data_IF_398135405248
#
_entry.id   IF_398135405248
#
_cell.length_a   1.000
_cell.length_b   1.000
_cell.length_c   1.000
_cell.angle_alpha   90.00
_cell.angle_beta   90.00
_cell.angle_gamma   90.00
#
_symmetry.space_group_name_H-M   'P 1'
#
loop_
_entity.id
_entity.type
_entity.pdbx_description
1 polymer ?
#
# COMPACT_ATOMS: atom_id res chain seq x y z
N UNK A 1 31.34 25.43 31.75
CA UNK A 1 32.00 25.27 30.56
C UNK A 1 30.86 24.05 29.79
N UNK A 2 29.41 24.28 29.40
CA UNK A 2 28.91 23.29 29.16
C UNK A 2 28.28 23.52 27.33
N UNK A 3 28.46 22.40 26.99
CA UNK A 3 28.59 21.83 25.73
C UNK A 3 26.67 21.14 25.29
N UNK A 4 26.58 22.48 25.02
CA UNK A 4 24.88 21.90 24.09
C UNK A 4 25.10 20.97 23.16
N UNK A 5 24.48 19.78 23.24
CA UNK A 5 24.53 18.93 22.08
C UNK A 5 23.07 19.40 21.24
N UNK A 6 23.62 19.69 19.85
CA UNK A 6 22.75 20.10 19.27
C UNK A 6 21.84 18.57 18.19
N UNK A 7 20.85 18.27 18.44
CA UNK A 7 19.98 18.03 17.99
C UNK A 7 19.41 18.44 16.35
N UNK A 8 20.38 17.46 15.71
CA UNK A 8 20.09 17.60 13.97
C UNK A 8 19.27 17.00 13.84
N UNK A 9 17.86 17.60 13.37
CA UNK A 9 16.33 16.83 12.94
C UNK A 9 16.49 16.76 11.52
N UNK A 10 16.58 15.41 11.55
CA UNK A 10 17.19 14.70 9.99
C UNK A 10 15.19 15.27 9.22
N UNK A 11 15.19 16.38 9.14
CA UNK A 11 14.06 16.52 7.83
C UNK A 11 14.07 15.46 7.06
N UNK A 12 12.85 14.39 7.02
CA UNK A 12 13.17 13.67 6.08
C UNK A 12 12.39 14.20 5.13
N UNK A 13 12.43 13.43 3.93
CA UNK A 13 11.45 14.35 2.47
C UNK A 13 10.52 13.56 2.49
N UNK A 14 10.16 12.56 3.29
CA UNK A 14 8.67 13.02 3.60
C UNK A 14 7.21 13.65 4.03
N UNK A 15 8.48 14.66 4.46
CA UNK A 15 7.07 15.61 5.10
C UNK A 15 6.63 16.63 3.72
N UNK A 16 7.29 16.75 2.69
CA UNK A 16 6.97 17.68 1.74
C UNK A 16 5.69 17.18 0.96
N UNK A 17 5.22 15.82 0.86
CA UNK A 17 3.91 15.76 -0.28
C UNK A 17 2.76 15.51 0.62
N UNK A 18 2.89 15.97 1.99
CA UNK A 18 1.68 15.52 2.65
C UNK A 18 1.07 17.44 2.96
N UNK A 19 1.76 17.81 2.63
CA UNK A 19 1.40 19.68 3.18
C UNK A 19 0.46 19.92 1.63
N UNK A 20 0.39 19.08 0.27
CA UNK A 20 -0.52 20.13 -0.70
C UNK A 20 -2.06 19.32 -0.20
N UNK A 21 -2.77 20.64 0.12
CA UNK A 21 -4.17 20.56 0.77
C UNK A 21 -5.00 19.81 -0.22
N UNK A 22 -4.80 19.37 -1.51
CA UNK A 22 -5.63 18.64 -2.56
C UNK A 22 -5.45 17.57 -2.66
N UNK A 23 -4.34 17.09 -1.86
CA UNK A 23 -4.11 15.54 -2.26
C UNK A 23 -4.56 15.00 -0.79
N UNK A 24 -5.17 14.95 0.25
CA UNK A 24 -5.84 14.57 1.46
C UNK A 24 -7.25 13.88 0.89
N UNK A 25 -7.63 13.99 -0.06
CA UNK A 25 -9.10 13.41 -0.80
C UNK A 25 -9.62 12.40 -0.67
N UNK A 26 -8.83 11.12 -0.31
CA UNK A 26 -9.04 9.91 -0.70
C UNK A 26 -8.84 8.58 0.24
N UNK A 27 -9.20 7.55 0.48
CA UNK A 27 -8.84 6.18 1.25
C UNK A 27 -7.46 6.18 0.64
N UNK A 28 -7.22 6.13 -0.41
CA UNK A 28 -5.85 5.89 -0.76
C UNK A 28 -4.24 6.86 0.11
N UNK A 29 -5.08 8.29 -0.09
CA UNK A 29 -4.32 8.84 0.67
C UNK A 29 -3.87 9.06 2.26
N UNK A 30 -4.75 8.32 2.92
CA UNK A 30 -5.24 7.94 4.17
C UNK A 30 -4.38 6.82 4.68
N UNK A 31 -4.58 5.46 3.75
CA UNK A 31 -3.73 4.29 3.53
C UNK A 31 -2.33 4.78 3.44
N UNK A 32 -1.83 5.39 2.41
CA UNK A 32 -0.43 6.04 2.23
C UNK A 32 0.17 6.32 3.56
N UNK A 33 -0.72 7.36 4.00
CA UNK A 33 -0.20 8.39 5.59
C UNK A 33 0.01 7.43 6.42
N UNK A 34 -0.97 6.80 6.83
CA UNK A 34 -0.59 5.69 7.76
C UNK A 34 0.72 4.42 8.04
N UNK A 35 1.02 4.18 6.31
CA UNK A 35 1.72 3.37 6.33
C UNK A 35 3.01 3.25 6.00
N UNK A 36 3.26 5.34 5.60
CA UNK A 36 4.56 5.68 6.07
C UNK A 36 4.94 6.20 7.34
N UNK A 37 3.62 6.60 8.27
CA UNK A 37 4.21 6.58 9.58
C UNK A 37 4.20 5.64 10.47
N UNK A 38 3.80 4.92 10.55
CA UNK A 38 3.79 3.55 11.36
C UNK A 38 4.23 2.13 11.36
N UNK A 39 4.66 2.16 9.54
CA UNK A 39 5.23 0.95 9.26
C UNK A 39 6.52 0.35 9.99
N UNK A 40 7.05 1.48 10.92
CA UNK A 40 8.25 0.64 11.56
C UNK A 40 7.90 -0.23 13.01
N UNK A 41 6.45 0.37 13.12
CA UNK A 41 6.33 -0.69 14.39
C UNK A 41 6.28 -1.84 13.78
N UNK A 42 5.71 -2.15 12.71
CA UNK A 42 5.68 -3.77 12.58
C UNK A 42 4.30 -4.28 12.19
N UNK A 43 3.74 -5.30 11.54
CA UNK A 43 2.21 -5.88 11.11
C UNK A 43 1.73 -6.15 12.16
N UNK A 44 2.20 -6.39 13.62
CA UNK A 44 1.50 -6.48 14.72
C UNK A 44 0.98 -5.12 15.78
N UNK A 45 1.26 -4.17 15.13
CA UNK A 45 1.01 -2.77 15.36
C UNK A 45 -0.02 -2.70 15.55
N UNK A 46 -1.36 -2.67 16.68
CA UNK A 46 -2.60 -2.47 17.13
C UNK A 46 -2.35 -0.94 17.84
N UNK A 47 -2.79 -0.36 17.36
CA UNK A 47 -2.94 1.30 17.81
C UNK A 47 -4.28 1.17 18.29
N UNK A 48 -4.17 2.46 19.62
CA UNK A 48 -5.93 2.23 19.67
C UNK A 48 -6.62 3.30 18.13
N UNK A 49 -7.81 2.57 17.64
CA UNK A 49 -8.22 3.21 16.51
C UNK A 49 -8.59 4.12 16.77
N UNK A 50 -9.67 4.86 17.62
CA UNK A 50 -9.86 6.19 18.22
C UNK A 50 -8.87 7.29 17.95
N UNK A 51 -7.83 6.61 18.41
CA UNK A 51 -6.58 7.97 19.21
C UNK A 51 -5.94 8.22 17.63
N UNK A 52 -6.04 6.93 16.51
CA UNK A 52 -5.16 7.02 15.70
C UNK A 52 -6.25 8.07 14.80
N UNK A 53 -7.48 7.50 14.88
CA UNK A 53 -8.31 8.67 13.67
C UNK A 53 -8.53 9.88 14.35
N UNK A 54 -8.26 10.03 15.41
CA UNK A 54 -8.31 11.39 15.59
C UNK A 54 -6.81 12.12 15.20
N UNK A 55 -5.56 11.68 15.36
CA UNK A 55 -4.72 12.21 14.90
C UNK A 55 -5.02 12.43 13.07
N UNK A 56 -5.36 11.56 12.49
CA UNK A 56 -5.92 11.38 10.96
C UNK A 56 -6.38 12.77 10.72
N UNK A 57 -7.38 12.69 11.76
CA UNK A 57 -8.55 13.70 11.56
C UNK A 57 -7.53 15.36 11.47
N UNK A 58 -6.83 15.68 12.63
CA UNK A 58 -5.58 16.32 12.91
C UNK A 58 -4.85 16.74 11.94
N UNK A 59 -4.35 15.84 10.96
CA UNK A 59 -3.36 15.70 10.13
C UNK A 59 -4.44 16.36 8.95
N UNK A 60 -5.94 16.64 8.93
CA UNK A 60 -6.31 17.00 7.93
C UNK A 60 -7.22 15.93 7.15
N UNK A 61 -7.61 14.83 7.20
CA UNK A 61 -8.04 13.95 6.56
C UNK A 61 -9.55 14.02 6.81
N UNK A 62 -10.61 13.76 5.78
CA UNK A 62 -11.87 13.63 6.12
C UNK A 62 -12.24 12.58 7.07
N UNK A 63 -12.99 12.42 7.75
CA UNK A 63 -13.49 11.50 8.76
C UNK A 63 -14.66 10.15 7.82
N UNK A 64 -14.40 10.38 6.73
CA UNK A 64 -15.45 9.30 5.99
C UNK A 64 -14.28 8.62 5.54
N UNK A 65 -13.53 9.07 4.68
CA UNK A 65 -12.02 8.37 4.24
C UNK A 65 -11.40 7.80 5.28
N UNK A 66 -11.09 8.17 6.49
CA UNK A 66 -10.51 7.64 7.62
C UNK A 66 -11.23 6.33 7.96
N UNK A 67 -12.67 6.19 7.57
CA UNK A 67 -13.39 5.24 8.57
C UNK A 67 -13.26 4.29 7.08
N UNK A 68 -13.53 4.30 5.85
CA UNK A 68 -13.11 3.67 4.83
C UNK A 68 -11.71 2.84 4.74
N UNK A 69 -10.72 4.05 5.33
CA UNK A 69 -9.43 3.56 4.87
C UNK A 69 -9.58 1.91 6.40
N UNK A 70 -9.86 2.57 7.23
CA UNK A 70 -9.65 1.08 8.69
C UNK A 70 -10.58 -0.11 7.98
N UNK A 71 -11.94 0.35 7.40
CA UNK A 71 -12.31 -0.74 6.86
C UNK A 71 -11.52 -1.95 5.66
N UNK A 72 -10.98 -1.19 4.61
CA UNK A 72 -9.85 -1.70 3.77
C UNK A 72 -8.90 -2.28 4.68
N UNK A 73 -8.26 -1.97 5.72
CA UNK A 73 -7.34 -2.51 6.23
C UNK A 73 -7.60 -3.76 7.14
N UNK A 74 -9.23 -3.19 7.82
CA UNK A 74 -9.67 -4.35 7.93
C UNK A 74 -10.30 -6.44 7.29
N UNK A 75 -10.53 -5.50 5.91
CA UNK A 75 -10.79 -6.59 4.87
C UNK A 75 -9.54 -7.20 4.51
N UNK A 76 -7.97 -6.40 4.45
CA UNK A 76 -6.87 -7.21 4.06
C UNK A 76 -6.35 -8.32 5.49
N UNK A 77 -6.48 -7.86 6.44
CA UNK A 77 -6.05 -8.71 7.70
C UNK A 77 -6.94 -10.15 7.45
N UNK A 78 -8.28 -9.43 7.06
CA UNK A 78 -9.34 -10.98 7.23
C UNK A 78 -9.03 -11.73 6.07
N UNK A 79 -8.73 -11.11 5.07
CA UNK A 79 -8.37 -12.58 3.73
C UNK A 79 -6.80 -12.96 4.38
N UNK A 80 -5.84 -12.31 4.79
CA UNK A 80 -4.81 -12.79 5.47
C UNK A 80 -5.22 -14.51 6.40
N UNK A 81 -6.19 -14.14 7.18
CA UNK A 81 -6.65 -15.73 7.66
C UNK A 81 -7.43 -16.73 7.08
N UNK A 82 -7.97 -16.13 6.10
CA UNK A 82 -8.55 -17.00 5.10
C UNK A 82 -7.37 -17.82 4.17
N UNK A 83 -6.63 -17.76 3.63
CA UNK A 83 -5.49 -18.14 2.73
C UNK A 83 -4.78 -19.94 3.11
N UNK A 84 -5.00 -19.91 4.63
CA UNK A 84 -5.14 -21.48 5.38
C UNK A 84 -4.89 -22.26 4.12
N UNK A 85 -6.61 -22.26 3.28
CA UNK A 85 -7.40 -22.62 2.79
C UNK A 85 -7.32 -23.10 1.01
N UNK A 86 -6.04 -22.50 0.64
CA UNK A 86 -6.34 -22.64 -0.66
C UNK A 86 -5.62 -23.77 -1.34
N UNK A 87 -6.30 -24.03 -2.27
CA UNK A 87 -5.60 -25.23 -3.45
C UNK A 87 -4.31 -24.93 -4.17
N UNK A 88 -3.20 -25.47 -3.90
CA UNK A 88 -2.34 -25.33 -4.21
C UNK A 88 -2.10 -25.72 -5.80
N UNK A 89 -3.10 -25.59 -6.51
CA UNK A 89 -3.31 -26.35 -7.75
C UNK A 89 -3.71 -25.01 -8.73
N UNK A 90 -3.35 -23.45 -8.95
CA UNK A 90 -2.86 -22.88 -9.73
C UNK A 90 -1.90 -23.17 -10.75
N UNK A 91 -2.31 -22.99 -12.04
CA UNK A 91 -1.42 -24.41 -13.05
C UNK A 91 -0.72 -22.81 -13.04
N UNK A 92 1.03 -23.04 -13.09
CA UNK A 92 1.93 -21.88 -13.77
C UNK A 92 1.80 -21.12 -14.58
N UNK A 93 0.57 -21.63 -15.61
CA UNK A 93 0.74 -21.16 -17.02
C UNK A 93 -0.82 -20.96 -17.46
N UNK A 94 -1.75 -20.50 -16.55
CA UNK A 94 -3.06 -19.84 -16.59
C UNK A 94 -2.74 -18.43 -17.14
N UNK A 95 -2.99 -17.79 -18.32
CA UNK A 95 -3.52 -16.64 -18.61
C UNK A 95 -4.27 -15.53 -17.60
N UNK A 96 -4.37 -14.68 -16.94
CA UNK A 96 -5.38 -14.16 -16.05
C UNK A 96 -6.32 -13.44 -17.06
N UNK A 97 -7.37 -13.60 -17.05
CA UNK A 97 -8.01 -12.70 -17.83
C UNK A 97 -8.44 -11.61 -16.96
N UNK A 98 -8.61 -10.58 -17.21
CA UNK A 98 -9.73 -9.23 -16.42
C UNK A 98 -10.50 -8.91 -17.18
N UNK A 99 -11.48 -9.12 -15.98
CA UNK A 99 -13.20 -8.13 -16.29
C UNK A 99 -13.11 -7.05 -16.93
N UNK A 100 -14.32 -6.35 -17.42
CA UNK A 100 -14.63 -5.22 -17.88
C UNK A 100 -14.19 -4.01 -16.91
N UNK A 101 -14.45 -4.48 -16.07
CA UNK A 101 -14.53 -3.52 -14.48
C UNK A 101 -13.18 -3.23 -13.96
N UNK A 102 -12.17 -4.67 -13.92
CA UNK A 102 -10.93 -4.46 -13.53
C UNK A 102 -10.05 -3.66 -14.64
N UNK A 103 -10.61 -3.80 -15.75
CA UNK A 103 -9.87 -3.18 -17.14
C UNK A 103 -10.00 -1.26 -17.02
N UNK A 104 -11.04 -1.29 -16.59
CA UNK A 104 -11.53 0.15 -15.83
C UNK A 104 -11.07 1.10 -15.21
N UNK A 105 -11.02 -0.17 -14.21
CA UNK A 105 -10.21 0.73 -12.79
C UNK A 105 -8.59 0.28 -12.86
N UNK A 106 -8.17 -0.24 -13.84
CA UNK A 106 -6.45 -0.48 -13.92
C UNK A 106 -6.05 -0.22 -15.00
N UNK A 107 -5.46 0.84 -15.19
CA UNK A 107 -5.04 1.45 -16.66
C UNK A 107 -4.09 -0.15 -16.92
N UNK A 108 -3.51 -0.13 -18.37
CA UNK A 108 -2.55 -1.05 -19.06
C UNK A 108 -1.11 -0.96 -18.56
N UNK A 109 -0.96 0.02 -17.99
CA UNK A 109 0.60 0.33 -16.81
C UNK A 109 0.50 -0.84 -15.81
N UNK A 110 -0.83 -0.26 -14.83
CA UNK A 110 -0.70 -1.41 -13.70
C UNK A 110 -0.84 -2.69 -13.82
N UNK A 111 -1.84 -3.13 -15.23
CA UNK A 111 -2.08 -4.51 -15.48
C UNK A 111 -0.33 -4.94 -15.80
N UNK A 112 0.11 -4.38 -16.77
CA UNK A 112 1.40 -4.95 -17.10
C UNK A 112 2.32 -4.38 -16.09
N UNK A 113 2.32 -3.99 -14.69
CA UNK A 113 3.20 -4.60 -14.09
C UNK A 113 3.17 -5.03 -13.42
N UNK A 114 1.39 -5.87 -13.03
CA UNK A 114 1.70 -7.14 -12.04
C UNK A 114 1.90 -8.26 -12.68
N UNK A 115 1.76 -8.23 -13.90
CA UNK A 115 1.88 -9.26 -15.37
C UNK A 115 3.70 -9.42 -14.46
N UNK A 116 4.26 -7.79 -14.80
CA UNK A 116 5.82 -8.58 -14.60
C UNK A 116 6.50 -8.60 -13.60
N UNK A 117 5.56 -8.40 -11.90
CA UNK A 117 5.58 -9.30 -11.01
C UNK A 117 5.53 -10.53 -10.88
N UNK A 118 4.48 -10.85 -11.58
CA UNK A 118 4.05 -12.22 -11.85
C UNK A 118 5.65 -12.83 -12.46
N UNK A 119 5.72 -12.64 -13.82
CA UNK A 119 6.79 -13.25 -14.42
C UNK A 119 8.00 -13.25 -13.58
N UNK A 120 8.26 -12.74 -13.33
CA UNK A 120 9.33 -12.26 -12.25
C UNK A 120 9.72 -12.71 -10.99
N UNK A 121 8.51 -13.50 -10.59
CA UNK A 121 8.52 -14.20 -9.07
C UNK A 121 8.26 -13.58 -8.07
N UNK A 122 7.62 -12.70 -8.37
CA UNK A 122 8.16 -11.02 -6.86
C UNK A 122 6.45 -11.31 -6.67
N UNK A 123 5.19 -12.05 -7.57
CA UNK A 123 4.21 -11.61 -6.48
C UNK A 123 3.78 -13.52 -7.31
N UNK A 124 3.19 -14.30 -6.50
CA UNK A 124 2.21 -15.31 -6.70
C UNK A 124 0.70 -14.93 -7.18
N UNK A 125 0.11 -16.40 -7.74
CA UNK A 125 -1.05 -15.95 -8.57
C UNK A 125 -2.00 -15.82 -7.06
N UNK A 126 -1.52 -16.34 -5.72
CA UNK A 126 -2.60 -15.87 -4.92
C UNK A 126 -2.28 -14.40 -4.73
N UNK A 127 -1.17 -14.06 -4.30
CA UNK A 127 -0.28 -12.75 -3.98
C UNK A 127 -1.46 -11.65 -4.84
N UNK A 128 -1.39 -11.62 -6.55
CA UNK A 128 -1.88 -11.17 -7.49
C UNK A 128 -3.38 -10.91 -7.40
N UNK A 129 -4.14 -11.80 -7.14
CA UNK A 129 -5.44 -11.80 -6.21
C UNK A 129 -6.02 -11.06 -5.84
N UNK A 130 -4.93 -11.23 -4.77
CA UNK A 130 -5.43 -10.48 -3.31
C UNK A 130 -5.36 -8.69 -3.49
N UNK A 131 -3.89 -8.35 -4.71
CA UNK A 131 -3.79 -7.11 -5.20
C UNK A 131 -4.84 -6.59 -5.46
N UNK A 132 -5.70 -7.20 -6.81
CA UNK A 132 -6.86 -7.25 -7.76
C UNK A 132 -7.77 -7.05 -6.90
N UNK A 133 -8.09 -8.01 -5.63
CA UNK A 133 -9.54 -7.76 -4.78
C UNK A 133 -9.35 -6.38 -4.07
N UNK A 134 -8.07 -6.05 -3.76
CA UNK A 134 -8.42 -4.84 -2.73
C UNK A 134 -7.63 -3.27 -3.46
N UNK A 135 -7.15 -3.35 -4.49
CA UNK A 135 -7.46 -2.39 -5.73
C UNK A 135 -9.45 -2.16 -6.02
N UNK A 136 -10.02 -3.72 -6.23
CA UNK A 136 -11.42 -3.59 -6.46
C UNK A 136 -12.35 -2.69 -5.35
N UNK A 137 -11.76 -3.08 -4.13
CA UNK A 137 -12.60 -2.62 -2.92
C UNK A 137 -12.27 -1.05 -2.63
N UNK A 138 -11.34 -0.23 -3.32
CA UNK A 138 -11.15 1.30 -3.19
C UNK A 138 -12.36 1.92 -4.04
N UNK A 139 -12.84 2.78 -3.67
CA UNK A 139 -13.93 3.64 -4.29
C UNK A 139 -13.36 4.55 -5.58
N UNK A 140 -12.06 4.69 -6.19
CA UNK A 140 -11.57 5.47 -7.06
C UNK A 140 -11.64 5.00 -8.24
N UNK A 141 -12.33 5.58 -9.14
CA UNK A 141 -12.39 5.06 -10.73
C UNK A 141 -11.55 4.93 -11.12
N UNK A 142 -10.10 4.83 -11.13
CA UNK A 142 -8.97 4.78 -12.15
C UNK A 142 -8.22 4.92 -10.84
N UNK A 143 -6.90 3.59 -11.58
CA UNK A 143 -6.12 3.18 -10.45
C UNK A 143 -4.47 3.32 -11.32
N UNK A 144 -3.95 4.37 -11.47
CA UNK A 144 -2.36 4.63 -11.76
C UNK A 144 -0.98 3.69 -11.35
N UNK A 145 -0.21 3.40 -11.59
CA UNK A 145 0.69 2.49 -12.10
C UNK A 145 1.04 2.72 -10.30
N UNK A 146 1.29 4.16 -9.79
CA UNK A 146 2.14 5.17 -8.75
C UNK A 146 1.30 4.63 -7.65
N UNK A 147 0.09 4.52 -7.59
CA UNK A 147 -1.00 4.00 -6.76
C UNK A 147 -0.88 2.26 -6.05
N UNK A 148 -1.02 1.48 -7.71
CA UNK A 148 -1.24 0.11 -8.20
C UNK A 148 0.50 -0.60 -6.92
N UNK A 149 1.59 0.39 -7.02
CA UNK A 149 2.77 -0.01 -6.44
C UNK A 149 2.44 0.08 -4.96
N UNK A 150 1.61 1.34 -4.68
CA UNK A 150 1.35 1.48 -3.15
C UNK A 150 0.76 0.36 -2.07
N UNK A 151 -0.71 -0.29 -2.84
CA UNK A 151 -1.13 -1.37 -2.84
C UNK A 151 -0.41 -2.91 -2.75
N UNK A 152 0.28 -2.78 -3.66
CA UNK A 152 0.74 -4.04 -3.54
C UNK A 152 2.29 -4.01 -2.69
N UNK A 153 2.67 -3.21 -1.75
CA UNK A 153 3.74 -2.84 -0.83
C UNK A 153 3.04 -2.74 0.44
N UNK A 154 1.80 -2.57 0.32
CA UNK A 154 0.59 -2.62 1.92
C UNK A 154 0.19 -4.15 1.58
N UNK A 155 -0.13 -4.75 0.71
CA UNK A 155 -0.57 -6.09 0.59
C UNK A 155 1.08 -6.76 0.82
N UNK A 156 1.91 -6.51 0.64
CA UNK A 156 2.96 -7.72 0.63
C UNK A 156 3.33 -8.02 2.30
N UNK A 157 3.62 -6.57 2.56
CA UNK A 157 3.76 -5.87 4.20
C UNK A 157 3.15 -6.95 5.00
N UNK A 158 1.70 -7.23 4.66
CA UNK A 158 0.72 -7.67 5.56
C UNK A 158 0.68 -9.22 5.57
N UNK A 159 1.34 -10.38 4.36
CA UNK A 159 1.73 -11.22 3.87
C UNK A 159 2.98 -12.26 4.66
N UNK A 160 2.69 -12.97 5.32
CA UNK A 160 3.63 -13.98 6.21
C UNK A 160 4.62 -14.32 4.75
N UNK A 161 5.71 -14.96 5.21
CA UNK A 161 6.15 -15.55 3.98
C UNK A 161 6.77 -14.17 2.89
N UNK A 162 6.25 -13.39 2.74
CA UNK A 162 6.71 -12.10 1.46
C UNK A 162 7.41 -11.16 1.72
N UNK A 163 8.38 -11.17 2.45
CA UNK A 163 9.58 -10.12 3.45
C UNK A 163 10.29 -9.82 1.95
N UNK A 164 10.74 -11.20 1.46
CA UNK A 164 11.94 -10.80 0.37
C UNK A 164 11.34 -10.00 -0.98
N UNK A 165 9.93 -10.21 -1.34
CA UNK A 165 8.62 -9.11 -2.06
C UNK A 165 8.76 -8.32 -1.63
N UNK A 166 8.27 -8.07 -0.43
CA UNK A 166 8.61 -6.65 0.12
C UNK A 166 9.88 -5.93 0.04
N UNK A 167 10.58 -6.52 0.02
CA UNK A 167 11.70 -5.20 0.10
C UNK A 167 12.60 -4.91 -0.86
N UNK A 168 11.85 -6.11 -2.45
CA UNK A 168 12.01 -5.45 -3.41
C UNK A 168 11.63 -4.34 -3.82
N UNK A 169 10.31 -4.47 -3.48
CA UNK A 169 8.95 -3.58 -3.55
C UNK A 169 8.97 -2.13 -3.09
N UNK A 170 9.76 -2.23 -1.90
CA UNK A 170 9.87 -0.94 -0.95
C UNK A 170 11.22 -0.42 -1.57
N UNK A 171 11.99 -0.93 -1.95
CA UNK A 171 13.79 -0.44 -2.47
C UNK A 171 13.23 0.26 -4.56
N UNK A 172 11.83 -0.58 -4.76
CA UNK A 172 11.52 0.02 -6.14
C UNK A 172 10.70 1.44 -5.75
N UNK A 173 9.72 1.48 -4.82
CA UNK A 173 8.93 2.46 -4.38
C UNK A 173 9.72 3.71 -3.79
N UNK A 174 10.35 3.18 -2.95
CA UNK A 174 11.84 4.56 -2.46
C UNK A 174 12.28 5.24 -2.95
N UNK A 175 13.12 4.45 -4.25
CA UNK A 175 14.40 4.56 -4.80
C UNK A 175 14.34 5.52 -6.05
N UNK A 176 13.10 5.19 -6.78
CA UNK A 176 12.24 5.59 -7.87
C UNK A 176 11.74 7.34 -7.83
N UNK A 177 11.17 7.19 -6.57
CA UNK A 177 11.02 8.88 -5.78
C UNK A 177 12.12 9.50 -6.34
N UNK A 178 13.38 8.96 -5.38
CA UNK A 178 15.02 10.06 -4.99
C UNK A 178 15.58 9.97 -6.78
N UNK A 179 15.49 9.12 -8.15
CA UNK A 179 15.80 9.11 -9.06
C UNK A 179 14.95 10.46 -10.19
N UNK A 180 14.41 10.94 -9.73
CA UNK A 180 12.98 12.12 -10.14
C UNK A 180 13.84 12.89 -9.66
N UNK A 181 14.73 13.83 -9.22
CA UNK A 181 15.48 14.68 -9.04
C UNK A 181 16.50 15.14 -8.89
N UNK A 182 17.16 14.32 -10.21
CA UNK A 182 18.57 15.00 -10.81
C UNK A 182 18.29 15.05 -12.00
#
# INVERSE_FOLDING_TARGET
MLLTKGAVRLTSGADRRVQDPEMKENVLDVLMYLFENYMDEGPDFQPDQESLADELAQAGFPKAEIVKAFAWLEGLAALRSSEVSSPANASLKSLRVYSEDEHKKMDTAARGFLLFLEQGGVLDAAARELVIDRVMALETDEMDLEQMKWIILMVLFNQPGQEQAYAWMEDLVFNETQGALN
#
